data_IF_463798190015
#
_entry.id   IF_463798190015
#
_cell.length_a   1.000
_cell.length_b   1.000
_cell.length_c   1.000
_cell.angle_alpha   90.00
_cell.angle_beta   90.00
_cell.angle_gamma   90.00
#
_symmetry.space_group_name_H-M   'P 1'
#
loop_
_entity.id
_entity.type
_entity.pdbx_description
1 polymer ?
#
# COMPACT_ATOMS: atom_id res chain seq x y z
N UNK A 1 -15.34 3.19 22.91
CA UNK A 1 -13.71 2.47 22.76
C UNK A 1 -13.60 3.65 22.08
N UNK A 2 -12.31 4.26 22.41
CA UNK A 2 -11.62 5.26 22.53
C UNK A 2 -10.73 4.80 21.05
N UNK A 3 -11.18 5.79 20.01
CA UNK A 3 -10.05 5.69 18.97
C UNK A 3 -8.84 6.50 18.81
N UNK A 4 -7.66 6.02 19.43
CA UNK A 4 -6.39 6.30 19.07
C UNK A 4 -5.52 6.22 17.44
N UNK A 5 -6.02 6.79 16.32
CA UNK A 5 -5.17 6.47 15.47
C UNK A 5 -4.06 7.43 15.57
N UNK A 6 -3.00 7.06 15.46
CA UNK A 6 -1.75 8.05 15.75
C UNK A 6 -0.47 7.34 15.12
N UNK A 7 -0.70 7.31 13.56
CA UNK A 7 0.52 7.26 12.82
C UNK A 7 0.13 7.31 11.75
N UNK A 8 0.09 7.93 10.81
CA UNK A 8 0.33 7.36 9.05
C UNK A 8 1.88 7.43 8.78
N UNK A 9 1.99 7.58 7.94
CA UNK A 9 3.38 7.62 7.45
C UNK A 9 4.15 7.87 5.64
N UNK A 10 2.53 7.95 5.08
CA UNK A 10 2.81 8.53 3.43
C UNK A 10 3.77 10.06 3.27
N UNK A 11 5.03 9.95 2.68
CA UNK A 11 5.58 10.86 2.21
C UNK A 11 5.46 11.13 0.66
N UNK A 12 4.97 11.91 0.45
CA UNK A 12 4.90 12.29 -1.35
C UNK A 12 6.39 11.81 -1.92
N UNK A 13 6.72 11.23 -2.87
CA UNK A 13 7.45 10.68 -3.73
C UNK A 13 8.23 11.75 -4.46
N UNK A 14 9.54 12.08 -4.52
CA UNK A 14 10.12 12.91 -5.20
C UNK A 14 10.17 12.46 -7.01
N UNK A 15 9.51 13.30 -7.79
CA UNK A 15 9.40 12.92 -8.94
C UNK A 15 11.25 12.19 -9.43
N UNK A 16 11.18 11.04 -10.02
CA UNK A 16 12.20 10.46 -11.25
C UNK A 16 11.82 10.31 -12.51
N UNK A 17 12.86 10.70 -13.50
CA UNK A 17 12.23 10.04 -14.87
C UNK A 17 12.86 8.85 -15.46
N UNK A 18 13.32 8.54 -14.24
CA UNK A 18 13.76 6.86 -14.26
C UNK A 18 12.68 5.79 -14.03
N UNK A 19 11.55 6.24 -13.55
CA UNK A 19 10.35 5.65 -12.70
C UNK A 19 10.13 4.74 -14.10
N UNK A 20 9.96 3.22 -14.33
CA UNK A 20 8.76 2.42 -15.35
C UNK A 20 7.56 2.55 -15.21
N UNK A 21 7.01 3.20 -15.83
CA UNK A 21 5.34 3.61 -15.72
C UNK A 21 4.75 2.00 -16.69
N UNK A 22 3.37 1.97 -15.29
CA UNK A 22 2.18 0.95 -16.21
C UNK A 22 1.92 1.59 -17.42
N UNK A 23 1.48 0.57 -18.36
CA UNK A 23 0.57 0.60 -19.72
C UNK A 23 -0.12 -0.18 -19.73
N UNK A 24 -1.51 -0.06 -19.36
CA UNK A 24 -2.21 -1.17 -19.15
C UNK A 24 -2.66 -1.43 -21.57
N UNK A 25 -2.11 -2.35 -21.56
CA UNK A 25 -2.69 -2.93 -23.34
C UNK A 25 -4.17 -2.17 -24.06
N UNK A 26 -4.07 -1.68 -24.79
CA UNK A 26 -5.54 -0.58 -25.37
C UNK A 26 -6.36 -1.49 -25.89
N UNK A 27 -6.28 -2.81 -25.94
CA UNK A 27 -7.34 -3.89 -25.89
C UNK A 27 -7.80 -4.54 -24.96
N UNK A 28 -6.89 -4.21 -23.76
CA UNK A 28 -7.51 -4.39 -22.53
C UNK A 28 -8.47 -3.13 -21.91
N UNK A 29 -8.01 -1.28 -22.46
CA UNK A 29 -8.83 -0.74 -21.97
C UNK A 29 -9.81 -0.24 -22.87
N UNK A 30 -10.19 -1.31 -23.94
CA UNK A 30 -11.35 -0.95 -24.62
C UNK A 30 -12.63 -1.98 -24.02
N UNK A 31 -12.03 -2.97 -23.15
CA UNK A 31 -13.19 -4.11 -22.87
C UNK A 31 -12.99 -3.93 -21.24
N UNK A 32 -12.40 -3.09 -20.21
CA UNK A 32 -12.50 -3.30 -18.99
C UNK A 32 -13.97 -3.53 -18.34
N UNK A 33 -13.99 -4.29 -17.30
CA UNK A 33 -15.33 -4.64 -17.05
C UNK A 33 -16.16 -3.95 -15.92
N UNK A 34 -16.83 -3.95 -15.67
CA UNK A 34 -17.22 -2.55 -15.12
C UNK A 34 -17.60 -2.62 -13.08
N UNK A 35 -16.27 -3.81 -12.68
CA UNK A 35 -16.25 -4.03 -11.34
C UNK A 35 -15.60 -5.16 -11.37
N UNK A 36 -14.34 -4.71 -10.48
CA UNK A 36 -13.23 -6.17 -10.19
C UNK A 36 -13.15 -5.71 -8.45
N UNK A 37 -13.03 -7.37 -8.24
CA UNK A 37 -12.60 -6.95 -6.63
C UNK A 37 -11.61 -8.74 -6.56
N UNK A 38 -10.37 -7.75 -6.18
CA UNK A 38 -9.53 -8.84 -5.53
C UNK A 38 -9.29 -9.53 -4.36
N UNK A 39 -9.73 -8.78 -2.83
CA UNK A 39 -10.06 -8.72 -1.95
C UNK A 39 -9.95 -10.46 -1.75
N UNK A 40 -10.72 -11.47 -2.34
CA UNK A 40 -10.58 -13.00 -2.22
C UNK A 40 -9.34 -13.19 -2.33
N UNK A 41 -8.51 -12.80 -2.76
CA UNK A 41 -7.29 -13.11 -3.74
C UNK A 41 -5.82 -12.44 -2.37
N UNK A 42 -6.59 -11.29 -1.79
CA UNK A 42 -5.90 -10.88 -0.60
C UNK A 42 -5.46 -11.43 0.71
N UNK A 43 -3.95 -11.50 0.73
CA UNK A 43 -3.54 -12.08 2.54
C UNK A 43 -4.35 -11.22 3.04
N UNK A 44 -4.23 -11.96 4.51
CA UNK A 44 -5.75 -11.39 5.76
C UNK A 44 -4.66 -9.96 5.72
N UNK A 45 -5.67 -9.03 6.56
CA UNK A 45 -5.54 -7.45 7.00
C UNK A 45 -4.65 -7.40 8.01
N UNK A 46 -3.66 -6.67 7.88
CA UNK A 46 -2.45 -6.41 8.59
C UNK A 46 -3.23 -5.46 9.58
N UNK A 47 -2.51 -5.28 11.00
CA UNK A 47 -2.78 -4.18 11.88
C UNK A 47 -1.52 -3.52 12.20
N UNK A 48 -1.01 -2.20 11.55
CA UNK A 48 0.23 -1.35 11.74
C UNK A 48 0.44 -1.00 13.46
N UNK A 49 -0.89 -0.89 14.31
CA UNK A 49 -0.66 0.08 15.44
C UNK A 49 -0.69 1.59 15.50
N UNK A 50 0.76 1.52 16.49
CA UNK A 50 0.87 3.33 16.38
C UNK A 50 2.06 3.72 15.87
N UNK A 51 2.55 2.76 14.91
CA UNK A 51 3.41 3.24 13.92
C UNK A 51 3.33 4.12 12.87
N UNK A 52 3.87 4.67 12.25
CA UNK A 52 4.20 5.57 10.93
C UNK A 52 4.61 4.09 9.51
N UNK A 53 4.39 3.23 9.49
CA UNK A 53 4.80 1.97 8.64
C UNK A 53 3.70 1.97 7.55
N UNK A 54 2.87 2.87 7.06
CA UNK A 54 1.74 2.66 5.83
C UNK A 54 2.45 2.25 4.95
N UNK A 55 3.04 2.55 4.37
CA UNK A 55 4.64 2.30 3.26
C UNK A 55 4.48 0.79 3.20
N UNK A 56 5.27 0.75 4.24
CA UNK A 56 5.73 -1.08 4.59
C UNK A 56 4.43 -2.17 4.84
N UNK A 57 3.69 -1.87 5.01
CA UNK A 57 2.61 -2.04 5.13
C UNK A 57 1.69 -3.05 4.06
N UNK A 58 1.61 -1.32 2.55
CA UNK A 58 1.02 -1.67 1.30
C UNK A 58 1.93 -2.16 0.51
N UNK A 59 3.20 -2.08 0.75
CA UNK A 59 4.10 -2.76 -0.35
C UNK A 59 4.20 -4.19 0.03
N UNK A 60 3.96 -5.14 1.73
CA UNK A 60 4.18 -6.11 2.02
C UNK A 60 2.81 -6.62 1.55
N UNK A 61 1.80 -5.85 2.08
CA UNK A 61 0.64 -6.58 0.90
C UNK A 61 0.66 -6.87 -0.67
N UNK A 62 1.19 -6.00 -0.98
CA UNK A 62 1.40 -6.42 -2.37
C UNK A 62 2.56 -7.49 -3.02
N UNK A 63 3.43 -7.36 -2.22
CA UNK A 63 4.10 -9.00 -2.14
C UNK A 63 3.76 -10.17 -2.27
N UNK A 64 2.94 -9.69 -0.62
CA UNK A 64 2.30 -11.12 -0.07
C UNK A 64 0.96 -11.70 -1.36
N UNK A 65 0.24 -10.90 -1.98
CA UNK A 65 -0.69 -10.78 -2.73
C UNK A 65 0.30 -11.34 -4.22
N UNK A 66 1.19 -11.13 -4.78
CA UNK A 66 1.38 -11.54 -5.73
C UNK A 66 2.65 -12.46 -6.02
N UNK A 67 3.37 -12.89 -4.78
CA UNK A 67 3.64 -14.33 -4.37
C UNK A 67 2.87 -15.15 -4.18
N UNK A 68 1.49 -15.19 -3.58
CA UNK A 68 -0.16 -15.90 -3.78
C UNK A 68 -0.43 -16.09 -5.00
N UNK A 69 -0.33 -15.00 -5.83
CA UNK A 69 -1.08 -14.88 -6.90
C UNK A 69 0.20 -15.79 -8.00
N UNK A 70 1.49 -15.71 -7.86
CA UNK A 70 2.21 -16.72 -8.45
C UNK A 70 2.70 -17.84 -8.18
N UNK A 71 1.64 -18.67 -6.80
CA UNK A 71 1.81 -19.93 -6.37
C UNK A 71 3.42 -20.14 -5.69
N UNK A 72 3.86 -19.29 -5.20
CA UNK A 72 5.30 -19.46 -4.87
C UNK A 72 5.52 -20.21 -3.28
N UNK A 73 6.18 -20.79 -3.48
CA UNK A 73 6.66 -21.52 -2.09
C UNK A 73 8.32 -20.95 -1.45
N UNK A 74 8.46 -20.62 0.14
CA UNK A 74 7.03 -21.21 1.04
C UNK A 74 6.53 -19.71 0.51
N UNK A 75 5.14 -19.89 1.34
CA UNK A 75 4.23 -19.13 1.56
C UNK A 75 4.26 -17.89 2.82
N UNK A 76 4.23 -16.77 2.81
CA UNK A 76 5.10 -16.37 4.25
C UNK A 76 4.94 -14.94 4.03
N UNK A 77 4.10 -14.17 5.01
CA UNK A 77 3.67 -12.62 5.75
C UNK A 77 4.96 -12.28 5.39
N UNK A 78 5.61 -10.88 4.22
CA UNK A 78 7.00 -9.70 4.48
C UNK A 78 7.16 -9.04 5.38
N UNK A 79 8.38 -9.19 6.16
CA UNK A 79 8.42 -8.45 7.26
C UNK A 79 8.45 -6.95 7.38
N UNK A 80 6.92 -6.20 7.69
CA UNK A 80 6.89 -5.05 7.76
C UNK A 80 7.56 -3.95 8.71
N UNK A 81 8.47 -4.37 9.29
CA UNK A 81 9.39 -3.85 10.14
C UNK A 81 11.12 -3.55 8.93
N UNK A 82 10.90 -4.64 8.49
CA UNK A 82 12.45 -4.94 7.60
C UNK A 82 12.02 -3.51 6.59
N UNK A 83 11.22 -3.72 5.80
CA UNK A 83 10.76 -2.63 4.66
C UNK A 83 11.32 -1.59 5.38
N UNK A 84 9.94 -0.96 6.40
CA UNK A 84 10.06 0.35 7.34
C UNK A 84 11.49 0.97 7.87
N UNK A 85 12.28 -0.27 8.36
CA UNK A 85 13.42 0.58 8.59
C UNK A 85 14.64 0.87 7.63
N UNK A 86 14.52 0.17 6.55
CA UNK A 86 15.43 -0.09 5.00
C UNK A 86 14.63 1.65 4.21
N UNK A 87 13.61 1.30 4.60
CA UNK A 87 12.80 2.55 3.94
C UNK A 87 13.77 3.98 4.43
N UNK A 88 13.56 3.93 5.78
CA UNK A 88 14.19 5.33 6.67
C UNK A 88 15.94 5.07 6.74
N UNK A 89 16.37 4.17 6.28
CA UNK A 89 17.84 4.09 6.14
C UNK A 89 18.16 4.84 4.83
N UNK A 90 17.44 5.02 3.24
CA UNK A 90 17.26 5.47 2.61
C UNK A 90 17.30 7.25 2.72
N UNK A 91 16.44 7.13 3.41
CA UNK A 91 15.68 8.83 4.09
C UNK A 91 16.45 9.66 5.23
N UNK A 92 17.40 8.79 5.87
CA UNK A 92 18.24 9.36 6.79
C UNK A 92 17.75 9.06 8.25
N UNK A 93 16.51 8.37 8.39
CA UNK A 93 15.93 8.69 9.71
C UNK A 93 15.50 7.59 10.30
N UNK A 94 16.33 6.46 10.24
CA UNK A 94 15.89 5.69 11.05
C UNK A 94 15.90 5.66 12.42
N UNK A 95 16.19 7.16 13.24
CA UNK A 95 16.07 7.06 14.83
C UNK A 95 15.01 7.93 14.87
N UNK A 96 14.11 7.97 14.03
CA UNK A 96 12.66 8.36 13.98
C UNK A 96 11.40 7.79 13.66
N UNK A 97 10.18 7.92 13.97
CA UNK A 97 9.22 7.12 13.22
C UNK A 97 8.78 8.46 12.55
N UNK A 98 9.56 8.45 11.42
CA UNK A 98 9.14 9.53 10.29
C UNK A 98 8.31 8.89 9.21
N UNK A 99 7.78 8.26 9.46
CA UNK A 99 6.70 7.77 7.68
C UNK A 99 8.48 7.38 6.61
N UNK A 100 7.64 7.09 5.49
CA UNK A 100 8.37 6.99 4.19
C UNK A 100 7.93 7.22 2.86
N UNK A 101 8.81 7.62 1.72
CA UNK A 101 8.29 7.82 0.16
C UNK A 101 8.01 6.26 -0.02
N UNK A 102 7.30 6.12 -0.64
CA UNK A 102 6.27 4.50 -1.07
C UNK A 102 7.44 4.02 -1.98
N UNK A 103 7.89 5.35 -2.77
CA UNK A 103 9.35 5.07 -3.99
C UNK A 103 10.67 4.17 -3.14
N UNK A 104 10.57 4.45 -1.73
CA UNK A 104 11.74 4.20 -1.09
C UNK A 104 11.46 2.66 -1.02
N UNK A 105 10.20 2.21 -0.04
CA UNK A 105 10.20 1.26 -0.14
C UNK A 105 10.14 0.20 -1.47
N UNK A 106 9.72 0.24 -2.61
CA UNK A 106 9.61 -0.23 -3.84
C UNK A 106 10.95 -0.33 -3.98
N UNK A 107 11.97 0.59 -4.12
CA UNK A 107 13.80 0.27 -3.80
C UNK A 107 14.21 -0.35 -2.64
N UNK A 108 13.89 -0.56 -1.76
CA UNK A 108 13.90 -1.37 -0.91
C UNK A 108 13.75 -2.73 -1.19
N UNK A 109 12.76 -2.89 -1.11
CA UNK A 109 12.33 -4.41 -1.50
C UNK A 109 13.05 -4.90 -3.18
N UNK A 110 12.77 -4.12 -3.96
CA UNK A 110 13.95 -4.24 -5.60
C UNK A 110 15.33 -4.33 -5.47
N UNK A 111 16.02 -3.98 -4.33
CA UNK A 111 17.58 -3.99 -4.01
C UNK A 111 17.72 -5.20 -2.97
N UNK A 112 16.78 -5.32 -2.34
CA UNK A 112 17.09 -6.01 -1.19
C UNK A 112 16.48 -7.36 -0.90
N UNK A 113 15.04 -7.46 -1.22
CA UNK A 113 14.05 -8.16 -1.25
C UNK A 113 13.38 -7.78 0.21
N UNK A 114 12.40 -8.72 0.63
CA UNK A 114 12.22 -8.68 2.18
C UNK A 114 12.65 -10.10 2.41
N UNK A 115 12.36 -9.95 4.23
CA UNK A 115 12.40 -11.77 4.85
C UNK A 115 11.00 -12.11 5.15
N UNK A 116 10.77 -13.31 5.37
CA UNK A 116 9.37 -13.54 6.24
C UNK A 116 9.41 -12.75 7.31
N UNK A 117 7.88 -12.77 8.20
CA UNK A 117 8.09 -11.91 9.10
C UNK A 117 8.45 -12.39 10.57
N UNK A 118 8.36 -13.92 10.52
CA UNK A 118 8.73 -14.69 11.39
C UNK A 118 10.47 -14.27 11.73
N UNK A 119 11.06 -14.15 10.85
CA UNK A 119 12.44 -14.24 11.24
C UNK A 119 12.52 -12.31 11.60
N UNK A 120 12.22 -11.09 11.48
CA UNK A 120 11.87 -10.31 11.58
C UNK A 120 10.17 -9.40 12.33
N UNK A 121 10.01 -10.20 13.69
CA UNK A 121 8.55 -9.85 13.59
C UNK A 121 7.84 -8.15 13.82
N UNK A 122 7.05 -8.31 13.60
CA UNK A 122 6.37 -6.60 13.95
C UNK A 122 6.14 -6.14 15.84
N UNK A 123 6.77 -5.95 16.16
CA UNK A 123 6.93 -5.09 17.38
C UNK A 123 7.58 -4.07 17.07
N UNK A 124 6.86 -2.80 17.43
CA UNK A 124 6.62 -1.77 16.97
C UNK A 124 8.34 -0.80 17.84
N UNK A 125 8.30 -1.71 18.68
CA UNK A 125 9.49 -0.83 19.52
C UNK A 125 10.70 -1.19 19.09
N UNK A 126 10.40 -2.04 18.44
CA UNK A 126 12.08 -2.60 17.49
C UNK A 126 12.12 -1.62 16.04
N UNK A 127 11.13 -1.10 16.13
CA UNK A 127 11.47 -0.01 14.62
C UNK A 127 12.81 0.59 13.88
N UNK A 128 13.32 1.61 14.87
CA UNK A 128 14.72 1.93 14.75
C UNK A 128 15.78 0.38 15.19
N UNK A 129 15.39 -0.72 15.63
CA UNK A 129 16.61 -1.41 15.30
C UNK A 129 16.80 -2.15 13.79
N UNK A 130 18.21 -2.50 13.58
CA UNK A 130 18.60 -2.91 12.07
C UNK A 130 18.26 -4.48 12.33
N UNK A 131 17.57 -4.70 11.52
CA UNK A 131 17.35 -6.23 11.37
C UNK A 131 18.61 -6.96 11.40
N UNK A 132 18.81 -8.34 12.04
CA UNK A 132 19.60 -9.31 11.65
C UNK A 132 20.11 -9.31 10.04
N UNK A 133 21.65 -9.71 10.22
CA UNK A 133 22.07 -9.69 8.98
C UNK A 133 21.57 -11.30 8.38
N UNK A 134 21.33 -12.17 9.24
CA UNK A 134 20.34 -13.25 8.56
C UNK A 134 19.17 -12.44 7.85
N UNK A 135 18.19 -12.09 8.23
CA UNK A 135 17.14 -11.10 7.34
C UNK A 135 17.48 -10.24 6.14
N UNK A 136 18.62 -9.96 5.90
CA UNK A 136 19.40 -9.76 4.76
C UNK A 136 19.71 -10.59 3.89
N UNK A 137 20.04 -12.12 4.22
CA UNK A 137 20.95 -12.85 3.70
C UNK A 137 19.39 -13.78 2.95
N UNK A 138 18.36 -13.67 3.37
CA UNK A 138 17.11 -14.30 3.22
C UNK A 138 16.49 -13.37 2.49
N UNK A 139 16.39 -12.10 2.33
CA UNK A 139 15.58 -11.37 1.86
C UNK A 139 15.45 -11.05 0.43
N UNK A 140 16.81 -11.59 0.20
CA UNK A 140 17.46 -11.14 -1.15
C UNK A 140 16.82 -12.78 -2.11
N UNK A 141 16.35 -13.35 -1.77
CA UNK A 141 15.71 -14.54 -2.29
C UNK A 141 14.26 -13.85 -2.58
N UNK A 142 13.83 -13.06 -2.31
CA UNK A 142 12.45 -12.42 -2.29
C UNK A 142 12.16 -10.94 -2.64
N UNK A 143 13.18 -10.94 -3.88
CA UNK A 143 12.72 -9.79 -4.66
C UNK A 143 12.10 -9.00 -5.05
N UNK A 144 11.28 -8.04 -5.39
CA UNK A 144 10.69 -7.31 -5.97
C UNK A 144 11.27 -6.98 -7.22
N UNK A 145 11.35 -7.99 -8.46
CA UNK A 145 11.87 -7.71 -10.12
C UNK A 145 11.61 -7.09 -10.86
N UNK A 146 9.92 -6.95 -10.73
CA UNK A 146 9.19 -6.33 -11.53
C UNK A 146 8.22 -4.97 -10.91
N UNK A 147 8.28 -3.55 -11.26
CA UNK A 147 7.60 -2.67 -10.16
C UNK A 147 7.22 -1.73 -11.05
N UNK A 148 5.84 -1.31 -11.40
CA UNK A 148 5.41 -0.44 -12.13
C UNK A 148 4.95 1.15 -11.48
N UNK A 149 5.49 2.32 -11.76
CA UNK A 149 4.13 3.61 -11.50
C UNK A 149 3.06 3.73 -12.52
N UNK A 150 1.97 3.57 -11.87
CA UNK A 150 0.62 4.17 -12.21
C UNK A 150 0.47 5.21 -12.39
N UNK A 151 -0.33 5.28 -13.66
CA UNK A 151 -0.21 6.77 -14.30
C UNK A 151 -1.52 6.99 -13.55
N UNK A 152 -2.08 8.32 -13.27
CA UNK A 152 -3.04 8.98 -12.32
C UNK A 152 -4.07 9.38 -13.15
N UNK A 153 -4.46 8.06 -13.71
CA UNK A 153 -5.43 8.11 -15.38
C UNK A 153 -6.89 6.48 -14.63
N UNK A 154 -7.63 6.94 -14.46
CA UNK A 154 -8.96 6.29 -14.13
C UNK A 154 -8.66 4.96 -14.94
N UNK A 155 -8.64 4.54 -16.37
CA UNK A 155 -8.39 3.79 -16.91
C UNK A 155 -7.73 2.94 -17.19
N UNK A 156 -6.10 3.28 -16.69
CA UNK A 156 -5.20 2.37 -16.67
C UNK A 156 -4.74 2.42 -14.97
N UNK A 157 -5.62 2.71 -14.04
CA UNK A 157 -5.53 2.41 -12.57
C UNK A 157 -7.11 0.93 -12.74
N UNK A 158 -7.79 1.08 -13.36
CA UNK A 158 -8.75 0.17 -13.82
C UNK A 158 -8.03 -1.00 -14.09
N UNK A 159 -7.24 -0.65 -15.75
CA UNK A 159 -6.87 -1.76 -16.11
C UNK A 159 -5.61 -2.84 -15.33
N UNK A 160 -4.95 -1.75 -14.33
CA UNK A 160 -4.18 -2.71 -13.73
C UNK A 160 -4.41 -3.17 -13.00
N UNK A 161 -5.91 -3.16 -11.80
CA UNK A 161 -6.96 -3.96 -11.34
C UNK A 161 -7.49 -5.10 -12.09
N UNK A 162 -7.75 -4.74 -13.52
CA UNK A 162 -8.34 -6.12 -14.10
C UNK A 162 -7.46 -6.75 -14.38
N UNK A 163 -6.06 -6.39 -15.12
CA UNK A 163 -5.06 -7.55 -14.85
C UNK A 163 -4.81 -8.30 -13.95
N UNK A 164 -5.74 -8.13 -12.86
CA UNK A 164 -5.54 -8.64 -11.45
C UNK A 164 -4.23 -8.63 -10.87
N UNK A 165 -3.84 -6.90 -10.60
CA UNK A 165 -2.81 -7.11 -10.11
C UNK A 165 -3.66 -5.80 -9.79
N UNK A 166 -3.10 -5.90 -7.59
CA UNK A 166 -3.52 -4.35 -6.77
C UNK A 166 -1.91 -3.43 -7.17
N UNK A 167 -2.49 -2.09 -6.64
CA UNK A 167 -1.18 -1.32 -6.57
C UNK A 167 -0.97 -0.58 -5.32
N UNK A 168 -0.32 -0.25 -4.94
CA UNK A 168 -0.18 0.70 -3.59
C UNK A 168 -0.44 2.42 -3.70
N UNK A 169 -1.21 3.28 -2.67
CA UNK A 169 -1.47 4.50 -3.70
C UNK A 169 -0.58 5.64 -2.35
N UNK A 170 -0.81 6.81 -2.12
CA UNK A 170 -0.64 7.78 -0.79
C UNK A 170 -1.42 8.33 -0.96
N UNK A 171 -2.14 9.05 -0.20
CA UNK A 171 -3.33 9.69 -0.06
C UNK A 171 -3.36 10.69 1.26
N UNK A 172 -3.87 11.96 1.18
CA UNK A 172 -4.32 12.77 1.98
C UNK A 172 -5.36 12.06 2.70
N UNK A 173 -5.15 12.15 3.99
CA UNK A 173 -6.19 11.69 5.12
C UNK A 173 -6.90 13.28 5.50
N UNK A 174 -8.33 13.43 6.09
CA UNK A 174 -8.74 14.33 6.51
C UNK A 174 -9.84 13.55 7.35
N UNK A 175 -10.21 14.79 8.71
CA UNK A 175 -11.43 14.44 9.40
C UNK A 175 -12.47 13.35 9.34
N UNK A 176 -13.22 13.58 8.22
CA UNK A 176 -14.33 12.82 7.62
C UNK A 176 -13.83 11.24 7.43
N UNK A 177 -12.51 11.36 7.30
CA UNK A 177 -11.87 9.55 6.89
C UNK A 177 -12.10 8.99 8.72
N UNK A 178 -11.78 10.05 9.56
CA UNK A 178 -11.54 9.60 10.73
C UNK A 178 -12.84 9.37 11.87
N UNK A 179 -13.73 9.54 10.90
CA UNK A 179 -15.06 9.33 11.81
C UNK A 179 -15.83 7.88 11.82
N UNK A 180 -16.13 8.15 13.27
CA UNK A 180 -17.19 7.32 13.61
C UNK A 180 -17.82 6.06 12.58
N UNK A 181 -18.27 6.89 11.58
CA UNK A 181 -19.12 6.55 10.40
C UNK A 181 -18.84 5.40 9.28
N UNK A 182 -17.22 6.11 9.25
CA UNK A 182 -16.12 5.55 7.98
C UNK A 182 -15.50 4.64 8.64
N UNK A 183 -15.09 4.20 9.86
CA UNK A 183 -14.74 3.71 11.04
C UNK A 183 -15.81 1.94 11.02
N UNK A 184 -17.08 2.31 10.81
CA UNK A 184 -18.01 1.30 10.76
C UNK A 184 -18.42 0.88 9.41
N UNK A 185 -18.31 1.89 8.39
CA UNK A 185 -19.25 1.30 7.34
C UNK A 185 -17.90 1.20 5.96
N UNK A 186 -16.96 1.77 5.90
CA UNK A 186 -15.29 1.84 5.41
C UNK A 186 -16.10 2.73 4.11
N UNK A 187 -17.34 3.46 4.24
CA UNK A 187 -17.14 4.23 3.21
C UNK A 187 -16.75 5.62 3.21
N UNK A 188 -15.82 5.98 2.73
CA UNK A 188 -14.53 7.34 2.81
C UNK A 188 -15.63 8.14 2.32
N UNK A 189 -16.23 9.74 2.34
CA UNK A 189 -16.52 10.37 1.48
C UNK A 189 -15.58 11.39 0.48
N UNK A 190 -15.64 12.19 -0.21
CA UNK A 190 -14.80 13.15 -0.40
C UNK A 190 -14.68 14.39 0.61
N UNK A 191 -13.84 15.02 1.14
CA UNK A 191 -13.29 15.86 1.81
C UNK A 191 -14.42 17.27 1.75
N UNK A 192 -14.92 17.74 2.74
CA UNK A 192 -15.13 19.20 2.75
C UNK A 192 -14.11 20.27 2.24
N UNK A 193 -14.77 21.51 2.27
CA UNK A 193 -13.92 22.77 1.55
C UNK A 193 -13.09 23.50 2.83
N UNK A 194 -13.37 23.33 3.70
CA UNK A 194 -12.64 23.83 4.99
C UNK A 194 -12.24 22.58 6.08
N UNK A 195 -12.01 21.37 5.64
CA UNK A 195 -11.84 20.22 6.22
C UNK A 195 -10.57 19.95 6.25
N UNK A 196 -9.61 19.72 7.89
CA UNK A 196 -8.92 20.03 8.27
C UNK A 196 -8.23 18.18 7.77
N UNK A 197 -6.96 18.66 7.18
CA UNK A 197 -5.99 17.66 6.97
C UNK A 197 -4.92 17.03 7.82
N UNK A 198 -5.56 15.48 8.18
CA UNK A 198 -4.75 15.34 8.81
C UNK A 198 -3.58 14.64 9.16
N UNK A 199 -2.75 14.13 8.03
CA UNK A 199 -1.90 13.63 7.47
C UNK A 199 -1.68 12.77 5.96
N UNK A 200 -1.02 11.83 5.92
CA UNK A 200 -0.88 10.97 4.77
C UNK A 200 -0.67 9.56 4.60
N UNK A 201 -1.59 8.81 4.72
CA UNK A 201 -1.58 7.40 4.60
C UNK A 201 -1.15 7.20 2.69
N UNK A 202 -0.72 5.36 3.49
CA UNK A 202 -0.43 4.58 2.25
C UNK A 202 -1.46 3.61 2.41
N UNK A 203 -2.30 2.77 1.20
CA UNK A 203 -3.33 1.74 1.28
C UNK A 203 -2.67 1.01 -0.25
N UNK A 204 -3.50 -0.06 0.19
CA UNK A 204 -3.72 -1.23 -1.25
C UNK A 204 -4.53 -1.38 -1.96
N UNK A 205 -4.83 -0.55 -3.21
CA UNK A 205 -5.81 -0.61 -4.18
C UNK A 205 -6.34 -2.08 -4.67
N UNK A 206 -7.45 -2.37 -4.63
CA UNK A 206 -7.39 -3.95 -4.91
C UNK A 206 -9.32 -4.12 -5.52
N UNK A 207 -9.45 -3.12 -5.76
CA UNK A 207 -10.99 -3.30 -7.04
C UNK A 207 -11.64 -2.45 -7.17
N UNK A 208 -12.70 -2.03 -8.18
CA UNK A 208 -13.06 -0.89 -8.42
C UNK A 208 -14.59 -1.24 -8.40
N UNK A 209 -15.89 -0.50 -8.50
CA UNK A 209 -17.02 -0.49 -9.00
C UNK A 209 -17.46 0.58 -9.82
N UNK A 210 -18.15 0.61 -11.10
CA UNK A 210 -18.63 1.89 -11.54
C UNK A 210 -19.75 1.98 -11.18
N UNK A 211 -20.73 1.54 -10.56
CA UNK A 211 -22.00 1.77 -10.44
C UNK A 211 -22.10 2.68 -9.49
N UNK A 212 -20.85 2.98 -8.10
CA UNK A 212 -20.78 3.07 -7.22
C UNK A 212 -19.86 4.55 -7.27
N UNK A 213 -18.88 4.50 -8.63
CA UNK A 213 -18.11 5.29 -9.28
C UNK A 213 -16.75 5.16 -7.76
N UNK A 214 -16.21 4.11 -7.57
CA UNK A 214 -15.54 3.99 -6.33
C UNK A 214 -14.26 2.97 -6.14
N UNK A 215 -12.82 3.52 -5.58
CA UNK A 215 -11.93 2.30 -5.45
C UNK A 215 -12.50 1.52 -3.85
N UNK A 216 -11.70 0.19 -4.55
CA UNK A 216 -11.39 -0.85 -2.89
C UNK A 216 -10.15 -0.79 -2.28
N UNK A 217 -9.95 -0.26 -1.36
CA UNK A 217 -8.92 -0.51 -1.15
C UNK A 217 -8.87 -0.66 0.79
N UNK A 218 -7.69 -1.80 0.74
CA UNK A 218 -7.27 -2.60 1.97
C UNK A 218 -6.32 -1.53 2.95
N UNK A 219 -6.76 -1.06 3.77
CA UNK A 219 -6.01 -0.66 5.27
C UNK A 219 -5.29 -1.67 5.53
N UNK A 220 -4.33 -1.22 6.51
CA UNK A 220 -3.51 -1.47 7.38
C UNK A 220 -3.95 -1.22 9.10
N UNK A 221 -5.02 -1.13 9.51
CA UNK A 221 -5.74 -1.07 10.70
C UNK A 221 -6.61 -2.04 11.48
N UNK A 222 -6.34 -3.53 11.21
CA UNK A 222 -6.79 -4.67 11.58
C UNK A 222 -8.30 -4.85 10.74
N UNK A 223 -8.88 -6.01 11.42
CA UNK A 223 -9.94 -6.28 10.59
C UNK A 223 -11.34 -5.55 11.07
N UNK A 224 -11.10 -4.96 12.64
CA UNK A 224 -12.26 -4.52 13.10
C UNK A 224 -12.30 -3.11 13.41
N UNK A 225 -11.85 -2.53 11.46
CA UNK A 225 -12.00 -1.32 11.33
C UNK A 225 -12.56 -1.33 9.60
N UNK A 226 -13.83 -0.57 9.13
CA UNK A 226 -14.38 -0.34 7.80
C UNK A 226 -14.93 -1.67 7.65
N UNK A 227 -14.76 -2.17 6.52
CA UNK A 227 -15.43 -3.65 6.05
C UNK A 227 -14.45 -4.48 6.17
N UNK A 228 -14.30 -4.91 6.81
CA UNK A 228 -13.60 -6.18 7.96
C UNK A 228 -11.95 -5.71 7.11
N UNK A 229 -11.23 -4.33 7.58
CA UNK A 229 -10.25 -3.82 7.24
C UNK A 229 -10.06 -3.20 5.90
N UNK A 230 -11.15 -3.25 4.92
CA UNK A 230 -11.17 -2.57 4.12
C UNK A 230 -12.06 -1.72 3.95
N UNK A 231 -11.62 -0.42 2.76
CA UNK A 231 -12.56 0.59 2.70
C UNK A 231 -12.72 0.93 1.38
N UNK A 232 -13.87 2.31 1.10
CA UNK A 232 -14.05 2.47 -0.73
C UNK A 232 -13.56 4.09 -0.75
N UNK A 233 -12.47 4.34 -1.47
CA UNK A 233 -12.63 5.99 -1.89
C UNK A 233 -13.22 6.21 -3.21
N UNK A 234 -13.97 7.76 -3.58
CA UNK A 234 -14.29 8.30 -4.60
C UNK A 234 -13.31 7.97 -5.65
N UNK A 235 -13.79 7.50 -6.89
CA UNK A 235 -12.82 8.22 -8.04
C UNK A 235 -12.43 9.48 -7.75
N UNK A 236 -13.28 10.01 -8.05
CA UNK A 236 -12.77 11.76 -7.84
C UNK A 236 -11.28 11.89 -6.75
N UNK A 237 -11.32 11.21 -5.55
CA UNK A 237 -10.29 11.11 -4.74
C UNK A 237 -9.32 10.79 -4.91
N UNK A 238 -9.57 9.72 -6.12
CA UNK A 238 -8.02 9.55 -6.54
C UNK A 238 -7.13 9.64 -7.82
N UNK A 239 -8.11 10.53 -8.60
CA UNK A 239 -7.97 11.50 -9.83
C UNK A 239 -7.23 12.93 -9.30
N UNK A 240 -7.70 13.50 -8.12
CA UNK A 240 -7.17 14.75 -7.74
C UNK A 240 -5.90 14.17 -7.12
N UNK A 241 -4.91 15.31 -7.44
CA UNK A 241 -3.40 15.54 -7.30
C UNK A 241 -3.20 15.95 -6.22
N UNK A 242 -4.14 16.56 -5.65
CA UNK A 242 -3.86 17.34 -4.70
C UNK A 242 -4.07 16.19 -3.17
N UNK A 243 -5.45 15.46 -3.78
CA UNK A 243 -5.23 14.30 -2.23
C UNK A 243 -4.84 13.22 -2.53
N UNK A 244 -4.51 13.10 -3.78
CA UNK A 244 -3.64 11.23 -3.94
C UNK A 244 -2.15 11.38 -5.09
N UNK A 245 -1.81 10.34 -5.23
CA UNK A 245 -0.62 10.31 -6.12
C UNK A 245 0.29 9.07 -5.31
N UNK A 246 1.43 8.62 -5.98
CA UNK A 246 2.37 8.01 -5.73
C UNK A 246 2.33 6.38 -6.08
N UNK A 247 1.30 6.15 -6.92
CA UNK A 247 0.82 4.79 -7.17
C UNK A 247 1.13 3.87 -7.77
N UNK A 248 2.03 2.88 -7.60
CA UNK A 248 2.65 2.13 -7.55
C UNK A 248 2.46 0.04 -7.33
N UNK A 249 2.66 -0.53 -8.63
CA UNK A 249 2.08 -2.01 -8.97
C UNK A 249 3.46 -3.20 -8.49
N UNK A 250 3.34 -3.79 -8.25
CA UNK A 250 4.52 -4.99 -8.31
C UNK A 250 4.03 -5.79 -8.71
N UNK A 251 4.64 -6.63 -10.02
CA UNK A 251 4.28 -7.42 -11.05
C UNK A 251 4.92 -8.71 -10.42
N UNK A 252 5.97 -9.00 -10.18
CA UNK A 252 6.55 -10.15 -10.39
C UNK A 252 7.74 -9.93 -9.02
N UNK A 253 7.51 -10.67 -8.01
CA UNK A 253 8.25 -11.40 -6.66
C UNK A 253 9.02 -12.67 -7.42
N UNK A 254 10.54 -12.91 -7.07
CA UNK A 254 11.36 -13.79 -7.40
C UNK A 254 10.74 -15.29 -6.49
N UNK A 255 11.46 -15.87 -7.21
CA UNK A 255 11.28 -17.72 -6.82
C UNK A 255 11.97 -17.71 -5.77
#
# INVERSE_FOLDING_TARGET
MTYTVKQYGWIRDLPDHRDHLYAAPTTALAALPHMVDLRPHCPPVYDQGQLGSCTANGIAGAIQFDRMKQKLTPAFEPSRLFIYYNERVIEHTVDSDSGAMIRHGIKSVAEQGDCPEKEWPYDIEKFAVKPPAACYKDARKYKAVSYQKVAQNLNQMKGCLAAGYPFVIGFSVYESFESKKVAQTGHAPMPGPHEKMLGGHCVLAVGYNDAHQHFILRNSWGTGWGMEGYFTLPYSYLLDENLSTDFWTIRVVAA
#
